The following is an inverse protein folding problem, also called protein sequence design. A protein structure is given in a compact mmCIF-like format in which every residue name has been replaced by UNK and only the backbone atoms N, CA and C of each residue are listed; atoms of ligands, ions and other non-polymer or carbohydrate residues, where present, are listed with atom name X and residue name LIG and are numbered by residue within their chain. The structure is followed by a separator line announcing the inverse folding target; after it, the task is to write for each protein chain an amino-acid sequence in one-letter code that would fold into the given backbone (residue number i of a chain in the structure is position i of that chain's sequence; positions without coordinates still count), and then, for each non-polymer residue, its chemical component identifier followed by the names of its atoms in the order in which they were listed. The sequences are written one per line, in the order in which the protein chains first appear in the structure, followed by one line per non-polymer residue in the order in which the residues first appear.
data_IF_155771322518
#
_entry.id   IF_155771322518
#
_cell.length_a   1.000
_cell.length_b   1.000
_cell.length_c   1.000
_cell.angle_alpha   90.00
_cell.angle_beta   90.00
_cell.angle_gamma   90.00
#
_symmetry.space_group_name_H-M   'P 1'
#
loop_
_entity.id
_entity.type
_entity.pdbx_description
1 polymer ?
#
# COMPACT_ATOMS: atom_id res chain seq x y z
N UNK A 1 13.39 -9.22 8.73
CA UNK A 1 13.30 -8.48 10.07
C UNK A 1 12.47 -7.03 9.70
N UNK A 2 13.35 -6.00 9.12
CA UNK A 2 12.69 -4.16 8.76
C UNK A 2 11.41 -4.51 8.59
N UNK A 3 11.71 -5.24 7.56
CA UNK A 3 10.32 -5.36 6.62
C UNK A 3 8.79 -5.49 7.42
N UNK A 4 9.16 -6.89 8.06
CA UNK A 4 8.05 -7.31 9.13
C UNK A 4 7.85 -7.06 10.31
N UNK A 5 8.60 -6.18 11.19
CA UNK A 5 8.49 -5.20 12.08
C UNK A 5 7.63 -4.12 11.35
N UNK A 6 8.02 -3.09 10.43
CA UNK A 6 6.78 -2.08 10.21
C UNK A 6 5.93 -2.65 9.89
N UNK A 7 5.26 -3.93 8.92
CA UNK A 7 4.17 -4.33 8.77
C UNK A 7 2.92 -4.94 10.01
N UNK A 8 3.98 -5.72 10.62
CA UNK A 8 3.15 -5.79 11.86
C UNK A 8 3.04 -4.83 12.95
N UNK A 9 3.60 -3.54 12.97
CA UNK A 9 3.59 -2.62 13.61
C UNK A 9 2.57 -1.75 12.84
N UNK A 10 2.62 -1.58 12.01
CA UNK A 10 1.03 -1.00 10.81
C UNK A 10 0.05 -1.92 11.28
N UNK A 11 0.23 -3.05 11.19
CA UNK A 11 -1.11 -4.29 11.26
C UNK A 11 -2.01 -3.84 12.72
N UNK A 12 -0.80 -3.82 14.19
CA UNK A 12 -1.32 -3.59 15.38
C UNK A 12 -1.71 -1.94 15.58
N UNK A 13 -1.26 -0.62 14.73
CA UNK A 13 -1.38 0.18 15.25
C UNK A 13 -3.13 0.92 14.83
N UNK A 14 -2.98 0.17 12.69
CA UNK A 14 -3.99 1.00 12.47
C UNK A 14 -5.33 -0.48 11.89
N UNK A 15 -6.56 0.01 12.55
CA UNK A 15 -7.51 -1.03 11.94
C UNK A 15 -8.19 -0.89 10.35
N UNK A 16 -7.98 -2.00 10.04
CA UNK A 16 -8.66 -2.40 8.30
C UNK A 16 -7.69 -2.12 7.62
N UNK A 17 -6.18 -2.50 8.14
CA UNK A 17 -4.80 -2.29 7.17
C UNK A 17 -4.83 -3.72 6.51
N UNK A 18 -4.79 -4.09 5.15
CA UNK A 18 -4.14 -5.42 4.63
C UNK A 18 -2.84 -4.82 4.11
N UNK A 19 -2.02 -6.65 4.37
CA UNK A 19 -1.03 -7.15 3.16
C UNK A 19 -1.53 -7.16 1.95
N UNK A 20 -0.66 -6.59 0.99
CA UNK A 20 -1.18 -7.24 -0.63
C UNK A 20 -0.18 -8.00 -1.25
N UNK A 21 -1.21 -9.33 -1.79
CA UNK A 21 0.33 -10.30 -2.24
C UNK A 21 1.08 -11.58 -1.32
N UNK A 22 1.59 -12.32 -1.62
CA UNK A 22 1.73 -13.71 -1.17
C UNK A 22 2.66 -13.25 0.18
N UNK A 23 2.52 -13.39 1.54
CA UNK A 23 3.83 -13.03 2.97
C UNK A 23 4.98 -14.28 2.39
N UNK A 24 4.54 -15.56 1.72
CA UNK A 24 5.67 -16.22 1.79
C UNK A 24 6.27 -16.29 0.54
N UNK A 25 5.91 -15.48 -0.48
CA UNK A 25 6.07 -15.85 -1.82
C UNK A 25 6.60 -14.75 -2.57
N UNK A 26 7.01 -13.30 -2.12
CA UNK A 26 7.36 -11.91 -1.81
C UNK A 26 8.52 -11.46 -1.95
N UNK A 27 9.20 -10.64 -2.25
CA UNK A 27 10.55 -9.81 -2.06
C UNK A 27 10.81 -9.27 -0.68
N UNK A 28 11.73 -9.40 -0.17
CA UNK A 28 11.78 -9.65 1.51
C UNK A 28 12.44 -7.68 1.59
N UNK A 29 12.34 -7.00 0.97
CA UNK A 29 12.60 -5.35 0.76
C UNK A 29 11.72 -4.57 0.27
N UNK A 30 10.53 -5.12 -0.14
CA UNK A 30 9.17 -4.27 -0.11
C UNK A 30 8.01 -4.76 0.26
N UNK A 31 7.16 -3.49 0.82
CA UNK A 31 5.64 -3.99 0.88
C UNK A 31 4.81 -3.30 0.64
N UNK A 32 3.61 -3.73 0.57
CA UNK A 32 2.48 -3.28 0.09
C UNK A 32 1.38 -3.31 0.58
N UNK A 33 0.66 -2.63 1.13
CA UNK A 33 -0.62 -2.51 1.56
C UNK A 33 -1.36 -1.62 1.24
N UNK A 34 -2.57 -2.01 1.77
CA UNK A 34 -3.77 -1.66 1.47
C UNK A 34 -4.08 -1.04 2.82
N UNK A 35 -5.12 0.17 2.85
CA UNK A 35 -6.08 0.72 3.99
C UNK A 35 -7.38 0.97 3.55
N UNK A 36 -8.68 0.31 4.35
CA UNK A 36 -9.83 0.54 3.92
C UNK A 36 -10.38 2.03 4.54
N UNK A 37 -11.12 2.40 3.88
CA UNK A 37 -12.13 3.94 3.72
C UNK A 37 -11.27 5.10 3.31
N UNK A 38 -9.88 5.18 3.42
CA UNK A 38 -9.13 6.55 3.41
C UNK A 38 -8.46 6.09 2.26
N UNK A 39 -8.15 7.42 1.12
CA UNK A 39 -7.38 7.42 0.23
C UNK A 39 -5.72 7.62 -0.22
N UNK A 40 -5.13 6.93 -0.97
CA UNK A 40 -4.18 6.40 -1.15
C UNK A 40 -3.03 8.14 -1.11
N UNK A 41 -4.08 8.96 -1.69
CA UNK A 41 -3.02 10.30 -2.04
C UNK A 41 -2.87 10.84 -0.50
N UNK A 42 -3.88 11.15 0.08
CA UNK A 42 -3.62 12.08 1.51
C UNK A 42 -2.44 11.26 2.52
N UNK A 43 -2.47 9.56 2.47
CA UNK A 43 -1.40 8.95 3.18
C UNK A 43 -0.17 9.27 2.21
N UNK A 44 0.32 9.48 0.92
CA UNK A 44 1.20 9.90 0.77
C UNK A 44 1.86 11.36 1.13
N UNK A 45 0.69 12.19 0.99
CA UNK A 45 0.74 13.57 1.59
C UNK A 45 1.69 13.72 2.63
N UNK A 46 0.39 12.71 3.74
CA UNK A 46 1.08 13.38 4.91
C UNK A 46 2.38 12.41 5.55
N UNK A 47 2.63 11.34 4.67
CA UNK A 47 4.27 10.56 4.65
C UNK A 47 5.67 11.30 4.02
N UNK A 48 5.00 12.10 3.10
CA UNK A 48 6.11 12.97 2.97
C UNK A 48 6.57 14.16 3.02
N UNK A 49 5.34 14.75 4.06
CA UNK A 49 5.57 15.88 5.54
C UNK A 49 6.65 15.49 6.41
N UNK A 50 6.44 13.98 6.60
CA UNK A 50 7.21 13.29 7.47
C UNK A 50 8.80 12.96 6.82
N UNK A 51 8.54 12.85 5.95
CA UNK A 51 10.30 12.77 4.89
C UNK A 51 10.09 11.19 4.72
N UNK A 52 8.67 10.37 4.48
CA UNK A 52 8.80 9.22 4.29
C UNK A 52 8.50 9.37 2.89
N UNK A 53 9.34 8.69 1.76
CA UNK A 53 9.17 8.33 0.48
C UNK A 53 8.30 7.08 0.66
N UNK A 54 7.32 7.15 -0.08
CA UNK A 54 6.08 6.12 -0.63
C UNK A 54 5.49 6.35 -1.69
N UNK A 55 5.09 5.27 -2.38
CA UNK A 55 3.82 5.43 -3.47
C UNK A 55 2.63 4.17 -3.82
N UNK A 56 1.70 4.86 -3.94
CA UNK A 56 0.31 4.82 -3.83
C UNK A 56 0.26 3.36 -4.75
N UNK A 57 0.87 3.40 -6.10
CA UNK A 57 0.11 2.47 -7.30
C UNK A 57 1.68 2.73 -8.10
N UNK A 58 1.33 1.96 -9.34
CA UNK A 58 2.27 1.96 -10.49
C UNK A 58 2.50 3.50 -10.96
N UNK A 59 4.13 3.82 -11.21
CA UNK A 59 4.35 5.23 -11.45
C UNK A 59 3.93 6.02 -12.49
N UNK A 60 3.17 5.57 -13.11
CA UNK A 60 2.25 6.14 -14.24
C UNK A 60 0.74 6.46 -13.85
N UNK A 61 -0.03 6.40 -13.11
CA UNK A 61 -1.09 7.22 -13.08
C UNK A 61 -1.33 8.30 -12.69
N UNK A 62 -0.87 9.23 -13.39
CA UNK A 62 -0.89 11.10 -13.36
C UNK A 62 -1.99 11.06 -14.32
N UNK A 63 -2.89 11.43 -13.49
CA UNK A 63 -4.72 11.64 -14.40
C UNK A 63 -5.76 10.38 -14.85
N UNK A 64 -5.26 9.64 -14.05
CA UNK A 64 -6.62 8.25 -14.27
C UNK A 64 -6.93 8.12 -13.19
N UNK A 65 -8.48 8.31 -12.96
CA UNK A 65 -9.30 7.90 -11.65
C UNK A 65 -9.45 6.51 -11.38
N UNK A 66 -8.58 5.24 -12.45
CA UNK A 66 -9.51 3.74 -12.88
C UNK A 66 -7.81 3.24 -11.64
N UNK A 67 -7.71 2.25 -11.38
CA UNK A 67 -7.44 1.72 -10.51
C UNK A 67 -6.65 0.62 -11.20
N UNK A 68 -4.78 0.28 -11.02
CA UNK A 68 -3.71 -0.24 -11.45
C UNK A 68 -4.26 -1.40 -11.94
N UNK A 69 -3.73 -1.97 -13.57
CA UNK A 69 -4.31 -2.53 -14.10
C UNK A 69 -3.62 -3.76 -13.36
N UNK A 70 -2.87 -4.07 -12.49
CA UNK A 70 -2.17 -5.47 -11.99
C UNK A 70 -3.16 -5.30 -10.63
N UNK A 71 -3.78 -4.61 -10.01
CA UNK A 71 -4.54 -4.68 -8.88
C UNK A 71 -6.04 -5.20 -9.27
N UNK A 72 -6.14 -4.51 -10.55
CA UNK A 72 -7.16 -5.27 -11.34
C UNK A 72 -7.40 -6.76 -11.95
N UNK A 73 -5.99 -7.42 -12.07
CA UNK A 73 -5.66 -8.60 -12.39
C UNK A 73 -5.75 -9.59 -11.14
N UNK A 74 -5.31 -8.72 -10.13
CA UNK A 74 -4.83 -9.45 -8.41
C UNK A 74 -6.68 -10.04 -7.73
N UNK A 75 -7.84 -9.41 -8.69
CA UNK A 75 -8.78 -9.09 -8.04
C UNK A 75 -8.98 -8.66 -6.29
N UNK A 76 -8.81 -7.83 -6.57
CA UNK A 76 -8.40 -7.28 -5.33
C UNK A 76 -9.74 -6.20 -5.41
N UNK A 77 -10.64 -6.36 -3.97
CA UNK A 77 -11.94 -5.09 -4.28
C UNK A 77 -11.63 -3.95 -3.81
N UNK A 78 -12.65 -3.13 -5.51
CA UNK A 78 -12.09 -1.38 -5.46
C UNK A 78 -13.65 -1.27 -5.66
N UNK A 79 -14.25 -0.17 -4.28
CA UNK A 79 -15.27 0.24 -3.61
C UNK A 79 -14.54 1.81 -3.77
#
# INVERSE_FOLDING_TARGET
ELRDRLEQGLLAAVTKVRVNGDPAHRLPTTTNLSFEFIEGESILLLLDRHGVCASSGSACTTGSLEPSHVLRAMGVPYT
#
